data_IF_085918821397
#
_entry.id   IF_085918821397
#
_cell.length_a   1.000
_cell.length_b   1.000
_cell.length_c   1.000
_cell.angle_alpha   90.00
_cell.angle_beta   90.00
_cell.angle_gamma   90.00
#
_symmetry.space_group_name_H-M   'P 1'
#
loop_
_entity.id
_entity.type
_entity.pdbx_description
1 polymer ?
#
# COMPACT_ATOMS: atom_id res chain seq x y z
N UNK A 1 2.97 19.72 -21.22
CA UNK A 1 2.98 18.75 -20.44
C UNK A 1 3.83 18.30 -19.75
N UNK A 2 3.17 17.95 -18.25
CA UNK A 2 3.79 17.23 -17.49
C UNK A 2 4.94 16.13 -17.83
N UNK A 3 5.82 15.43 -17.99
CA UNK A 3 6.54 14.46 -18.18
C UNK A 3 5.88 13.26 -16.95
N UNK A 4 6.14 12.11 -18.04
CA UNK A 4 5.07 10.82 -17.42
C UNK A 4 5.66 10.93 -16.07
N UNK A 5 7.13 10.85 -15.61
CA UNK A 5 7.83 10.72 -14.14
C UNK A 5 7.02 11.70 -13.55
N UNK A 6 6.90 13.25 -13.95
CA UNK A 6 6.23 14.30 -13.01
C UNK A 6 4.46 13.50 -12.35
N UNK A 7 4.14 12.97 -13.26
CA UNK A 7 2.73 12.30 -13.14
C UNK A 7 2.49 11.30 -12.30
N UNK A 8 3.33 10.04 -12.77
CA UNK A 8 3.54 9.17 -11.75
C UNK A 8 4.30 9.50 -10.15
N UNK A 9 5.00 10.55 -10.31
CA UNK A 9 5.41 11.31 -8.55
C UNK A 9 4.22 11.97 -7.94
N UNK A 10 3.46 12.77 -8.43
CA UNK A 10 1.86 12.98 -8.45
C UNK A 10 0.90 12.26 -7.71
N UNK A 11 0.96 11.36 -8.57
CA UNK A 11 -0.11 10.31 -8.41
C UNK A 11 0.78 9.20 -7.44
N UNK A 12 1.40 8.83 -7.18
CA UNK A 12 1.96 8.01 -5.80
C UNK A 12 2.43 9.09 -4.75
N UNK A 13 2.72 10.13 -4.72
CA UNK A 13 2.37 10.65 -3.48
C UNK A 13 1.07 11.07 -2.99
N UNK A 14 -0.18 11.58 -4.16
CA UNK A 14 -1.11 11.66 -3.84
C UNK A 14 -2.37 9.99 -3.29
N UNK A 15 -1.71 8.71 -3.62
CA UNK A 15 -2.00 7.54 -3.61
C UNK A 15 -1.57 7.46 -1.80
N UNK A 16 -0.17 7.69 -1.70
CA UNK A 16 0.60 7.59 -0.47
C UNK A 16 -0.67 7.99 0.69
N UNK A 17 -0.81 9.26 0.70
CA UNK A 17 -1.55 10.28 1.03
C UNK A 17 -2.99 9.61 1.56
N UNK A 18 -3.65 9.37 0.36
CA UNK A 18 -4.91 8.91 -0.16
C UNK A 18 -5.08 7.04 0.76
N UNK A 19 -4.47 6.70 0.40
CA UNK A 19 -4.17 5.31 1.52
C UNK A 19 -4.00 5.11 3.20
N UNK A 20 -2.78 5.97 3.66
CA UNK A 20 -3.31 6.29 5.00
C UNK A 20 -4.35 7.13 5.32
N UNK A 21 -5.20 8.15 4.69
CA UNK A 21 -5.97 8.85 5.20
C UNK A 21 -7.68 7.32 5.23
N UNK A 22 -7.27 6.66 4.42
CA UNK A 22 -8.53 5.82 4.02
C UNK A 22 -7.83 4.35 5.70
N UNK A 23 -6.92 4.12 5.43
CA UNK A 23 -6.24 3.21 6.11
C UNK A 23 -6.94 3.55 8.18
N UNK A 24 -6.79 4.69 8.14
CA UNK A 24 -7.20 5.63 9.76
C UNK A 24 -8.66 5.42 9.33
N UNK A 25 -9.13 5.67 8.62
CA UNK A 25 -10.75 5.67 8.48
C UNK A 25 -11.33 4.46 8.65
N UNK A 26 -10.68 3.46 7.90
CA UNK A 26 -11.28 1.94 8.11
C UNK A 26 -10.69 1.36 9.56
N UNK A 27 -9.76 1.74 10.58
CA UNK A 27 -9.41 1.65 11.92
C UNK A 27 -10.63 1.77 12.20
N UNK A 28 -11.05 3.41 12.52
CA UNK A 28 -12.00 3.72 13.19
C UNK A 28 -13.22 3.39 12.90
N UNK A 29 -13.33 2.99 11.45
CA UNK A 29 -14.49 2.29 11.41
C UNK A 29 -14.96 0.79 11.87
N UNK A 30 -13.80 0.40 11.71
CA UNK A 30 -14.41 -1.36 12.60
C UNK A 30 -14.21 -1.00 14.36
N UNK A 31 -13.39 -0.37 14.43
CA UNK A 31 -13.79 0.20 16.27
C UNK A 31 -15.37 0.76 16.62
N UNK A 32 -15.89 1.63 15.58
CA UNK A 32 -16.99 2.00 15.78
C UNK A 32 -18.41 0.48 15.62
N UNK A 33 -18.22 -0.33 15.08
CA UNK A 33 -18.65 -1.32 15.02
C UNK A 33 -19.58 -1.42 13.29
N UNK A 34 -18.62 -0.55 12.42
CA UNK A 34 -19.06 0.12 11.05
C UNK A 34 -18.85 -1.38 10.08
N UNK A 35 -18.84 -2.47 10.28
CA UNK A 35 -18.31 -3.29 9.07
C UNK A 35 -18.48 -3.44 8.11
N UNK A 36 -19.34 -2.90 6.94
CA UNK A 36 -19.70 -2.51 5.73
C UNK A 36 -18.74 -1.34 5.33
N UNK A 37 -18.75 -0.75 6.21
CA UNK A 37 -17.80 0.47 5.82
C UNK A 37 -16.41 0.81 5.91
N UNK A 38 -16.29 -0.16 6.51
CA UNK A 38 -14.34 -0.97 7.19
C UNK A 38 -13.92 -1.93 6.36
N UNK A 39 -15.32 -2.79 5.65
CA UNK A 39 -14.56 -3.91 4.13
C UNK A 39 -14.38 -3.18 3.02
N UNK A 40 -15.49 -1.97 2.78
CA UNK A 40 -15.25 -1.17 1.36
C UNK A 40 -14.22 -0.56 1.81
N UNK A 41 -13.65 0.30 2.57
CA UNK A 41 -12.54 0.58 2.45
C UNK A 41 -11.29 -0.19 2.20
N UNK A 42 -11.23 -1.10 2.79
CA UNK A 42 -10.33 -2.64 3.37
C UNK A 42 -10.07 -2.47 1.35
N UNK A 43 -11.47 -2.64 0.55
CA UNK A 43 -11.23 -3.38 -0.71
C UNK A 43 -10.76 -2.53 -1.38
N UNK A 44 -11.16 -1.14 -1.28
CA UNK A 44 -10.42 0.57 -2.01
C UNK A 44 -9.34 0.15 -2.08
N UNK A 45 -8.64 0.54 -0.74
CA UNK A 45 -7.02 0.60 -0.13
C UNK A 45 -6.50 -0.45 -0.87
N UNK A 46 -6.92 -1.74 -1.00
CA UNK A 46 -6.10 -2.86 -1.10
C UNK A 46 -6.25 -3.05 -2.96
N UNK A 47 -7.33 -2.83 -3.27
CA UNK A 47 -7.56 -2.64 -4.77
C UNK A 47 -6.46 -1.43 -5.51
N UNK A 48 -6.31 -0.48 -5.09
CA UNK A 48 -5.89 0.35 -5.47
C UNK A 48 -4.16 0.84 -4.75
N UNK A 49 -3.93 -0.22 -4.00
CA UNK A 49 -2.43 -0.65 -3.77
C UNK A 49 -1.81 -1.43 -4.93
N UNK A 50 -2.91 -2.50 -5.28
CA UNK A 50 -2.47 -3.86 -6.53
C UNK A 50 -2.14 -2.52 -7.32
N UNK A 51 -3.39 -2.04 -7.55
CA UNK A 51 -2.59 -1.02 -9.09
C UNK A 51 -1.63 0.25 -8.79
N UNK A 52 -1.36 0.53 -7.47
CA UNK A 52 0.16 1.50 -7.90
C UNK A 52 1.12 0.11 -7.90
N UNK A 53 1.10 -0.66 -7.70
CA UNK A 53 2.08 -1.61 -7.84
C UNK A 53 2.47 -2.23 -9.03
N UNK A 54 1.31 -2.18 -9.86
CA UNK A 54 1.53 -2.29 -11.25
C UNK A 54 1.94 -1.45 -11.99
N UNK A 55 1.68 -0.40 -11.53
CA UNK A 55 1.89 1.04 -12.39
C UNK A 55 3.43 1.11 -12.05
N UNK A 56 3.80 1.02 -10.90
CA UNK A 56 5.76 0.70 -10.39
C UNK A 56 6.28 -0.03 -11.10
N UNK A 57 5.32 -1.39 -11.20
CA UNK A 57 6.33 -2.12 -12.33
C UNK A 57 6.30 -1.93 -13.20
N UNK A 58 5.31 -1.40 -14.21
CA UNK A 58 5.02 -0.83 -15.79
C UNK A 58 6.14 0.23 -15.86
N UNK A 59 6.26 0.97 -14.98
CA UNK A 59 7.30 1.85 -14.96
C UNK A 59 8.96 1.29 -15.73
N UNK A 60 9.29 0.15 -15.20
CA UNK A 60 10.58 -0.13 -15.02
C UNK A 60 10.72 -1.28 -16.75
N UNK A 61 9.76 -1.03 -17.53
CA UNK A 61 9.54 -1.21 -18.59
C UNK A 61 9.99 0.05 -19.66
N UNK A 62 10.25 1.30 -19.15
CA UNK A 62 10.49 2.64 -19.92
C UNK A 62 11.58 2.97 -19.13
N UNK A 63 12.86 3.14 -20.03
CA UNK A 63 13.85 3.06 -19.50
C UNK A 63 14.45 4.61 -18.94
N UNK A 64 13.43 5.78 -19.53
CA UNK A 64 13.17 7.01 -19.45
C UNK A 64 12.81 6.80 -17.86
N UNK A 65 12.28 6.44 -17.56
CA UNK A 65 11.55 6.36 -16.36
C UNK A 65 11.94 5.28 -15.18
N UNK A 66 13.05 4.63 -15.41
CA UNK A 66 13.72 4.27 -14.58
C UNK A 66 14.49 5.14 -13.59
N UNK A 67 14.10 5.12 -12.17
CA UNK A 67 15.06 5.91 -10.80
C UNK A 67 15.98 5.25 -10.88
N UNK A 68 17.57 5.78 -10.95
CA UNK A 68 18.48 5.32 -10.47
C UNK A 68 18.56 5.33 -8.68
N UNK A 69 18.70 4.58 -8.20
CA UNK A 69 18.65 4.40 -6.72
C UNK A 69 20.74 4.60 -6.86
N UNK A 70 20.83 5.34 -5.44
CA UNK A 70 22.40 5.55 -5.09
C UNK A 70 22.68 3.88 -4.71
N UNK A 71 23.92 3.13 -4.40
CA UNK A 71 24.46 2.05 -3.86
C UNK A 71 23.97 1.87 -2.13
N UNK A 72 24.25 2.84 -1.88
CA UNK A 72 23.89 2.86 -0.15
C UNK A 72 22.04 2.73 0.29
N UNK A 73 21.17 3.23 -0.75
CA UNK A 73 19.72 3.00 -0.39
C UNK A 73 19.46 1.80 -0.86
N UNK A 74 19.95 0.68 -1.80
CA UNK A 74 19.56 -0.34 -2.36
C UNK A 74 19.30 -1.60 -1.17
N UNK A 75 19.89 -1.12 -0.01
CA UNK A 75 19.26 -2.00 1.21
C UNK A 75 18.14 -1.53 1.70
N UNK A 76 18.45 -0.53 1.50
CA UNK A 76 16.69 0.19 1.94
C UNK A 76 15.45 0.03 1.23
N UNK A 77 16.00 0.17 -0.36
CA UNK A 77 15.03 -0.49 -1.31
C UNK A 77 13.98 -1.59 -0.97
N UNK A 78 15.36 -2.94 -1.19
CA UNK A 78 14.48 -4.18 -0.79
C UNK A 78 13.76 -4.25 0.12
N UNK A 79 14.77 -3.59 1.94
CA UNK A 79 13.52 -4.26 2.66
C UNK A 79 12.29 -3.76 2.55
N UNK A 80 12.41 -2.25 1.98
CA UNK A 80 10.90 -1.55 2.39
C UNK A 80 10.16 -2.45 1.25
N UNK A 81 10.23 -2.60 0.56
CA UNK A 81 9.85 -3.68 -0.86
C UNK A 81 9.32 -4.71 0.00
N UNK A 82 10.28 -5.53 0.15
CA UNK A 82 9.87 -6.86 0.87
C UNK A 82 8.88 -6.68 2.01
N UNK A 83 8.92 -5.66 3.22
CA UNK A 83 8.25 -5.50 4.18
C UNK A 83 6.68 -5.04 3.30
N UNK A 84 6.41 -4.30 2.20
CA UNK A 84 5.24 -3.29 1.58
C UNK A 84 4.77 -5.00 0.92
N UNK A 85 4.95 -5.92 0.82
CA UNK A 85 4.49 -7.17 0.02
C UNK A 85 3.42 -7.82 1.60
N UNK A 86 4.07 -7.58 2.73
CA UNK A 86 3.34 -8.67 3.91
C UNK A 86 2.06 -7.78 4.34
N UNK A 87 1.44 -6.33 4.13
CA UNK A 87 0.91 -5.76 4.36
C UNK A 87 -0.70 -5.94 3.31
N UNK A 88 -0.07 -6.18 1.79
CA UNK A 88 -0.61 -6.03 0.30
C UNK A 88 -0.96 -7.49 0.28
N UNK A 89 -0.20 -8.63 0.84
CA UNK A 89 -0.77 -9.62 0.86
C UNK A 89 -1.79 -10.27 1.58
N UNK A 90 -1.16 -9.93 2.70
CA UNK A 90 -1.82 -10.08 4.14
C UNK A 90 -3.55 -9.35 4.39
N UNK A 91 -3.25 -8.44 3.35
CA UNK A 91 -5.11 -7.61 3.17
C UNK A 91 -5.67 -8.62 2.18
N UNK A 92 -5.27 -8.60 1.17
CA UNK A 92 -5.79 -9.79 0.18
C UNK A 92 -6.61 -10.98 0.54
N UNK A 93 -5.62 -11.58 1.30
CA UNK A 93 -5.66 -12.90 1.91
C UNK A 93 -6.90 -12.88 2.97
N UNK A 94 -6.73 -11.79 3.81
CA UNK A 94 -8.10 -11.65 5.05
C UNK A 94 -9.50 -10.93 3.90
N UNK A 95 -9.20 -10.10 2.91
CA UNK A 95 -10.06 -9.89 2.08
C UNK A 95 -11.13 -11.47 1.48
N UNK A 96 -10.20 -12.21 0.92
CA UNK A 96 -10.54 -13.23 0.21
C UNK A 96 -11.04 -14.10 1.08
N UNK A 97 -10.59 -14.25 2.14
CA UNK A 97 -11.41 -15.06 2.83
C UNK A 97 -12.54 -14.87 3.83
N UNK A 98 -12.98 -12.89 3.68
CA UNK A 98 -13.96 -12.49 3.82
C UNK A 98 -15.30 -12.99 2.93
N UNK A 99 -14.66 -12.60 1.58
CA UNK A 99 -15.63 -12.75 0.35
C UNK A 99 -15.53 -14.62 0.11
N UNK A 100 -14.72 -15.30 0.34
CA UNK A 100 -14.87 -16.55 -0.27
C UNK A 100 -15.15 -17.87 0.62
N UNK A 101 -14.36 -17.76 1.69
CA UNK A 101 -14.19 -19.00 2.36
C UNK A 101 -15.04 -19.11 3.86
N UNK A 102 -16.39 -18.10 3.98
CA UNK A 102 -16.97 -17.51 4.96
C UNK A 102 -16.39 -17.38 6.37
N UNK A 103 -17.14 -16.72 7.41
CA UNK A 103 -16.71 -16.74 8.46
C UNK A 103 -15.62 -17.92 9.58
N UNK A 104 -15.89 -18.67 9.55
CA UNK A 104 -15.37 -19.29 9.99
C UNK A 104 -13.58 -19.73 9.65
N UNK A 105 -13.13 -19.47 8.75
CA UNK A 105 -11.45 -19.55 8.26
C UNK A 105 -10.75 -19.15 8.70
N UNK A 106 -9.80 -19.45 9.01
CA UNK A 106 -8.79 -19.26 9.62
C UNK A 106 -8.20 -18.04 9.93
N UNK A 107 -8.45 -17.26 8.74
CA UNK A 107 -8.08 -15.62 8.70
C UNK A 107 -9.29 -14.59 9.15
N UNK A 108 -10.08 -15.18 8.78
CA UNK A 108 -11.86 -14.52 9.42
C UNK A 108 -11.62 -14.42 11.11
N UNK A 109 -11.39 -15.88 12.03
CA UNK A 109 -11.15 -15.95 13.14
C UNK A 109 -10.10 -15.10 13.65
N UNK A 110 -8.91 -14.98 12.88
CA UNK A 110 -7.96 -14.57 13.46
C UNK A 110 -7.98 -12.72 13.18
N UNK A 111 -8.86 -12.53 12.01
CA UNK A 111 -8.88 -11.31 11.05
C UNK A 111 -8.41 -9.86 13.08
N UNK A 112 -8.86 -9.87 13.44
CA UNK A 112 -8.21 -8.79 14.83
C UNK A 112 -6.63 -8.83 15.32
N UNK A 113 -6.09 -9.87 15.01
CA UNK A 113 -4.82 -10.34 15.18
C UNK A 113 -4.10 -9.67 13.83
N UNK A 114 -4.19 -9.87 12.85
CA UNK A 114 -3.72 -9.52 11.73
C UNK A 114 -4.31 -8.19 11.71
N UNK A 115 -5.28 -7.61 11.66
CA UNK A 115 -5.23 -6.19 11.56
C UNK A 115 -4.42 -5.79 12.70
N UNK A 116 -4.68 -5.32 13.64
CA UNK A 116 -3.44 -5.24 14.45
C UNK A 116 -1.95 -5.36 14.25
N UNK A 117 -1.49 -6.34 13.25
CA UNK A 117 0.18 -6.25 12.82
C UNK A 117 0.39 -5.71 11.61
N UNK A 118 -0.70 -5.93 10.57
CA UNK A 118 -0.62 -5.18 9.53
C UNK A 118 -1.27 -4.04 9.02
N UNK A 119 -1.54 -3.46 9.98
CA UNK A 119 -2.02 -1.41 9.62
C UNK A 119 -0.44 -0.81 10.27
N UNK A 120 0.19 -0.63 11.35
CA UNK A 120 1.35 -0.23 11.33
C UNK A 120 2.05 -0.41 10.49
N UNK A 121 2.30 -1.66 9.94
CA UNK A 121 3.10 -1.77 8.62
C UNK A 121 2.95 -1.79 7.46
N UNK A 122 1.40 -1.18 7.10
CA UNK A 122 1.51 -0.52 5.71
C UNK A 122 1.64 0.61 6.02
N UNK A 123 1.16 1.67 7.27
CA UNK A 123 1.25 2.65 7.88
C UNK A 123 2.94 3.34 7.45
N UNK A 124 3.51 2.13 7.90
CA UNK A 124 4.89 2.16 7.49
C UNK A 124 5.78 2.39 6.01
N UNK A 125 5.13 1.60 5.10
CA UNK A 125 5.66 1.35 4.07
C UNK A 125 5.15 2.42 3.01
N UNK A 126 3.54 3.02 3.49
CA UNK A 126 3.11 4.24 2.96
C UNK A 126 4.13 5.55 3.25
N UNK A 127 4.22 5.53 4.46
CA UNK A 127 5.52 6.75 5.12
C UNK A 127 7.08 6.66 4.32
N UNK A 128 7.12 5.51 4.13
CA UNK A 128 8.83 4.95 3.74
C UNK A 128 8.16 5.05 1.60
N UNK A 129 7.09 4.95 1.44
CA UNK A 129 6.96 5.46 -0.10
C UNK A 129 7.17 6.69 -0.26
N UNK A 130 6.65 7.63 0.66
CA UNK A 130 7.04 9.29 0.53
C UNK A 130 8.02 9.55 0.90
N UNK A 131 9.61 8.91 1.56
CA UNK A 131 10.49 8.96 1.72
C UNK A 131 11.22 8.31 0.22
N UNK A 132 11.10 7.34 -0.34
CA UNK A 132 11.21 7.15 -1.42
C UNK A 132 11.15 8.35 -2.32
N UNK A 133 10.29 8.95 -2.67
CA UNK A 133 9.50 10.01 -3.57
C UNK A 133 10.72 11.41 -3.25
N UNK A 134 10.91 11.53 -1.77
CA UNK A 134 11.84 12.90 -1.51
C UNK A 134 13.05 12.24 -1.83
N UNK A 135 13.56 11.10 -1.87
CA UNK A 135 15.05 10.99 -2.15
C UNK A 135 15.01 10.64 -3.23
N UNK A 136 14.54 10.23 -4.16
CA UNK A 136 14.79 9.57 -5.31
C UNK A 136 14.14 10.23 -6.58
N UNK A 137 13.06 11.40 -6.32
CA UNK A 137 12.75 11.97 -7.47
C UNK A 137 12.95 13.33 -7.52
N UNK A 138 13.24 14.26 -8.58
CA UNK A 138 12.97 15.79 -8.52
C UNK A 138 12.19 16.45 -8.10
N UNK A 139 12.14 17.48 -6.77
CA UNK A 139 11.33 17.92 -6.17
C UNK A 139 10.70 19.41 -7.05
N UNK A 140 11.48 19.41 -8.34
CA UNK A 140 11.70 20.83 -9.05
C UNK A 140 11.60 20.69 -10.36
#
# INVERSE_FOLDING_TARGET
MPSYQTLFTYFSLSWALIAIALLLIAWRAVRAGRIRLHRNLMMTVTAGAWLFVALYLLRYRYPELKVEVPPEYVGWIIFHGTVALLPLIGAALLIAARLLAGPDSHFNRHHRRYGRLLIPLWLFTHLGGMVNIYLFYPTS
#
